data_IF_609611374497
#
_entry.id   IF_609611374497
#
_cell.length_a   1.000
_cell.length_b   1.000
_cell.length_c   1.000
_cell.angle_alpha   90.00
_cell.angle_beta   90.00
_cell.angle_gamma   90.00
#
_symmetry.space_group_name_H-M   'P 1'
#
loop_
_entity.id
_entity.type
_entity.pdbx_description
1 polymer ?
#
# COMPACT_ATOMS: atom_id res chain seq x y z
N UNK A 1 -20.18 36.99 12.50
CA UNK A 1 -19.43 36.34 12.99
C UNK A 1 -19.44 34.63 12.73
N UNK A 2 -20.51 34.10 13.80
CA UNK A 2 -20.53 32.88 13.90
C UNK A 2 -21.62 31.99 12.51
N UNK A 3 -21.83 32.42 11.63
CA UNK A 3 -22.47 31.75 10.33
C UNK A 3 -21.65 31.49 9.36
N UNK A 4 -20.17 32.56 9.50
CA UNK A 4 -19.08 32.49 8.81
C UNK A 4 -18.09 31.38 8.71
N UNK A 5 -18.13 30.74 10.39
CA UNK A 5 -17.54 29.57 10.90
C UNK A 5 -18.35 28.37 11.05
N UNK A 6 -19.93 28.47 10.31
CA UNK A 6 -20.77 27.39 10.53
C UNK A 6 -20.20 27.25 8.44
N UNK A 7 -20.39 28.09 7.76
CA UNK A 7 -19.63 27.73 6.25
C UNK A 7 -18.64 27.42 6.06
N UNK A 8 -17.58 27.99 6.68
CA UNK A 8 -15.91 27.25 6.17
C UNK A 8 -15.93 25.89 6.86
N UNK A 9 -17.10 25.29 8.27
CA UNK A 9 -16.88 24.06 8.66
C UNK A 9 -17.75 22.89 7.36
N UNK A 10 -18.65 23.34 7.05
CA UNK A 10 -19.03 22.99 5.91
C UNK A 10 -18.61 22.61 4.90
N UNK A 11 -17.64 23.93 4.28
CA UNK A 11 -17.12 23.69 2.91
C UNK A 11 -15.49 22.54 3.41
N UNK A 12 -15.03 22.49 4.67
CA UNK A 12 -13.93 21.64 4.93
C UNK A 12 -14.45 20.13 4.98
N UNK A 13 -15.72 19.91 5.86
CA UNK A 13 -16.10 18.50 5.29
C UNK A 13 -16.62 17.76 3.99
N UNK A 14 -16.72 18.89 3.00
CA UNK A 14 -16.73 18.76 1.62
C UNK A 14 -15.67 18.53 0.90
N UNK A 15 -14.75 19.14 1.41
CA UNK A 15 -13.31 19.37 0.86
C UNK A 15 -12.46 17.73 0.60
N UNK A 16 -12.47 17.70 2.10
CA UNK A 16 -11.82 16.32 2.91
C UNK A 16 -12.57 15.12 3.13
N UNK A 17 -13.04 14.48 2.04
CA UNK A 17 -13.80 13.08 1.88
C UNK A 17 -13.07 12.21 2.60
N UNK A 18 -12.98 11.16 3.86
CA UNK A 18 -12.82 10.66 5.07
C UNK A 18 -12.56 9.33 3.69
N UNK A 19 -12.10 9.13 2.94
CA UNK A 19 -11.27 7.73 2.68
C UNK A 19 -12.11 6.71 2.31
N UNK A 20 -12.76 6.41 1.42
CA UNK A 20 -13.27 5.49 0.45
C UNK A 20 -12.07 4.80 0.18
N UNK A 21 -10.77 4.83 0.63
CA UNK A 21 -9.61 3.44 0.13
C UNK A 21 -9.77 2.67 -0.25
N UNK A 22 -10.26 1.84 0.58
CA UNK A 22 -10.54 0.38 -0.10
C UNK A 22 -11.37 0.25 -1.29
N UNK A 23 -12.33 1.63 -1.69
CA UNK A 23 -12.96 1.01 -2.98
C UNK A 23 -11.53 1.17 -4.22
N UNK A 24 -10.65 1.52 -3.73
CA UNK A 24 -9.90 1.91 -5.08
C UNK A 24 -8.12 1.33 -5.44
N UNK A 25 -8.19 0.15 -4.19
CA UNK A 25 -6.94 -0.43 -4.42
C UNK A 25 -7.17 -2.07 -4.34
N UNK A 26 -7.38 -2.78 -5.79
CA UNK A 26 -7.38 -3.70 -6.11
C UNK A 26 -6.10 -4.91 -5.93
N UNK A 27 -5.60 -5.49 -5.09
CA UNK A 27 -4.53 -6.33 -4.87
C UNK A 27 -4.57 -7.27 -5.83
N UNK A 28 -5.68 -7.60 -6.15
CA UNK A 28 -5.62 -8.83 -7.55
C UNK A 28 -5.07 -8.17 -8.65
N UNK A 29 -4.44 -7.39 -8.93
CA UNK A 29 -3.59 -6.68 -9.83
C UNK A 29 -2.36 -7.19 -9.67
N UNK A 30 -1.53 -7.71 -8.43
CA UNK A 30 -0.46 -8.04 -8.23
C UNK A 30 -0.50 -9.93 -8.26
N UNK A 31 -1.72 -9.99 -8.38
CA UNK A 31 -1.82 -11.78 -8.52
C UNK A 31 -3.08 -12.42 -8.42
N UNK A 32 -3.96 -13.55 -8.65
CA UNK A 32 -5.05 -13.73 -8.38
C UNK A 32 -5.32 -14.32 -6.98
N UNK A 33 -4.35 -14.56 -6.47
CA UNK A 33 -4.15 -14.99 -4.70
C UNK A 33 -4.05 -13.84 -3.74
N UNK A 34 -3.45 -12.27 -4.50
CA UNK A 34 -2.54 -11.31 -3.72
C UNK A 34 -4.15 -10.52 -2.87
N UNK A 35 -3.73 -10.76 -1.62
CA UNK A 35 -4.77 -10.08 -0.64
C UNK A 35 -3.91 -8.56 -0.21
N UNK A 36 -4.89 -7.04 0.52
CA UNK A 36 -4.46 -6.53 0.86
C UNK A 36 -4.29 -6.97 2.59
N UNK A 37 -3.07 -6.44 2.67
CA UNK A 37 -2.76 -7.12 4.77
C UNK A 37 -2.95 -5.90 5.44
N UNK A 38 -1.94 -4.49 4.87
CA UNK A 38 -2.13 -3.06 5.63
C UNK A 38 -1.68 -1.79 5.07
N UNK A 39 -1.50 -1.02 5.56
CA UNK A 39 -1.24 0.23 5.25
C UNK A 39 -0.01 1.17 6.04
N UNK A 40 1.34 1.28 5.79
CA UNK A 40 1.33 2.31 6.48
C UNK A 40 1.47 3.69 6.22
N UNK A 41 0.90 5.00 5.99
CA UNK A 41 1.37 6.01 5.25
C UNK A 41 1.14 5.83 4.09
N UNK A 42 1.70 6.14 2.96
CA UNK A 42 1.56 6.17 1.56
C UNK A 42 1.95 4.68 0.68
N UNK A 43 2.15 3.61 1.98
CA UNK A 43 2.93 2.02 1.83
C UNK A 43 1.82 1.42 1.75
N UNK A 44 1.36 0.44 0.95
CA UNK A 44 0.22 -0.95 1.07
C UNK A 44 1.46 -2.08 0.86
N UNK A 45 1.14 -3.28 2.45
CA UNK A 45 1.61 -4.57 1.80
C UNK A 45 0.68 -5.46 1.44
N UNK A 46 0.76 -6.25 0.27
CA UNK A 46 0.26 -7.18 -0.24
C UNK A 46 0.95 -8.44 -0.12
N UNK A 47 0.04 -9.56 0.25
CA UNK A 47 0.67 -10.63 0.58
C UNK A 47 0.20 -11.40 -0.89
N UNK A 48 0.97 -11.86 -1.30
CA UNK A 48 0.56 -13.29 -2.39
C UNK A 48 1.16 -14.39 -2.43
N UNK A 49 0.64 -15.20 -0.84
CA UNK A 49 1.02 -16.20 -0.45
C UNK A 49 2.25 -16.45 -0.20
N UNK A 50 2.95 -15.58 0.75
CA UNK A 50 4.30 -16.01 1.31
C UNK A 50 4.20 -16.80 2.03
N UNK A 51 3.26 -17.11 2.92
CA UNK A 51 3.06 -18.72 3.59
C UNK A 51 3.94 -20.14 3.40
N UNK A 52 3.81 -19.90 1.72
CA UNK A 52 4.08 -21.21 0.81
C UNK A 52 5.01 -20.66 -0.28
N UNK A 53 6.48 -20.07 0.13
CA UNK A 53 7.43 -18.97 -0.65
C UNK A 53 6.45 -17.81 -2.18
N UNK A 54 5.55 -17.75 -1.29
CA UNK A 54 4.68 -16.61 -2.39
C UNK A 54 5.51 -15.13 -2.57
N UNK A 55 5.33 -14.56 -3.46
CA UNK A 55 5.29 -13.11 -3.09
C UNK A 55 5.08 -11.69 -2.02
N UNK A 56 5.43 -11.11 -1.96
CA UNK A 56 5.24 -10.32 -0.52
C UNK A 56 5.33 -8.88 -1.33
N UNK A 57 4.48 -8.29 -1.24
CA UNK A 57 5.02 -6.64 -2.34
C UNK A 57 4.50 -5.43 -1.11
N UNK A 58 5.23 -4.41 -1.06
CA UNK A 58 5.28 -2.94 -0.49
C UNK A 58 4.87 -1.93 -1.73
N UNK A 59 3.99 -1.29 -1.73
CA UNK A 59 2.66 -0.81 -2.82
C UNK A 59 2.82 0.73 -2.64
N UNK A 60 3.43 1.23 -3.53
CA UNK A 60 2.85 2.87 -3.61
C UNK A 60 1.02 3.01 -3.61
N UNK A 61 0.92 3.69 -2.65
CA UNK A 61 -0.62 3.49 -2.71
C UNK A 61 -1.29 4.70 -3.76
N UNK A 62 -0.32 5.51 -4.12
CA UNK A 62 -0.75 6.86 -5.14
C UNK A 62 -0.71 6.37 -6.54
N UNK A 63 0.69 5.67 -6.96
CA UNK A 63 1.09 5.39 -7.79
C UNK A 63 0.53 3.59 -8.77
N UNK A 64 0.79 2.66 -7.41
CA UNK A 64 0.41 1.21 -7.72
C UNK A 64 1.30 0.48 -7.95
N UNK A 65 2.81 1.39 -8.15
CA UNK A 65 4.18 0.71 -8.42
C UNK A 65 3.97 0.18 -6.98
N UNK A 66 5.32 -1.37 -7.63
CA UNK A 66 6.08 -1.92 -6.58
C UNK A 66 7.04 -1.07 -6.08
N UNK A 67 7.20 -0.87 -4.63
CA UNK A 67 8.36 -0.48 -4.19
C UNK A 67 9.49 -1.28 -3.46
N UNK A 68 9.02 -2.83 -3.20
CA UNK A 68 9.94 -3.96 -2.65
C UNK A 68 8.84 -5.35 -3.32
N UNK A 69 9.67 -5.98 -3.39
CA UNK A 69 9.55 -7.17 -3.50
C UNK A 69 10.44 -8.00 -2.64
N UNK A 70 9.00 -8.99 -1.51
CA UNK A 70 9.99 -9.74 -0.13
C UNK A 70 9.10 -11.05 -0.31
N UNK A 71 9.03 -12.26 0.50
CA UNK A 71 8.73 -13.63 0.48
C UNK A 71 9.55 -14.31 -0.62
N UNK A 72 8.80 -15.37 -1.12
CA UNK A 72 9.62 -16.27 -1.68
C UNK A 72 10.27 -15.83 -2.96
N UNK A 73 9.83 -14.42 -3.38
CA UNK A 73 10.00 -14.12 -4.69
C UNK A 73 11.95 -13.80 -4.72
N UNK A 74 11.75 -13.15 -3.62
CA UNK A 74 13.20 -12.92 -3.56
C UNK A 74 14.16 -14.40 -3.17
N UNK A 75 14.00 -15.58 -2.93
CA UNK A 75 14.41 -16.90 -2.84
C UNK A 75 14.89 -17.61 -3.68
N UNK A 76 14.75 -16.75 -5.28
CA UNK A 76 14.80 -17.77 -6.54
C UNK A 76 16.43 -16.89 -6.87
N UNK A 77 17.26 -18.11 -7.55
CA UNK A 77 18.62 -18.02 -7.68
C UNK A 77 18.93 -17.08 -8.67
N UNK A 78 17.89 -15.83 -8.62
CA UNK A 78 18.20 -14.76 -9.77
C UNK A 78 17.44 -13.33 -8.84
N UNK A 79 17.65 -13.24 -7.97
CA UNK A 79 17.12 -12.07 -7.21
C UNK A 79 17.58 -10.90 -8.25
N UNK A 80 16.69 -10.75 -9.24
CA UNK A 80 17.48 -9.58 -10.08
C UNK A 80 17.22 -7.86 -9.57
N UNK A 81 17.53 -7.28 -9.59
CA UNK A 81 17.85 -5.89 -9.59
C UNK A 81 17.34 -5.16 -8.77
N UNK A 82 16.99 -4.19 -8.77
CA UNK A 82 16.77 -2.98 -7.52
C UNK A 82 15.43 -3.31 -6.68
N UNK A 83 14.94 -4.50 -6.30
CA UNK A 83 14.18 -5.39 -5.11
C UNK A 83 14.88 -6.51 -4.50
N UNK A 84 14.09 -6.54 -3.61
CA UNK A 84 14.70 -7.60 -2.58
C UNK A 84 15.99 -7.45 -1.51
N UNK A 85 15.94 -6.00 -1.62
CA UNK A 85 17.47 -5.27 -0.99
C UNK A 85 17.03 -4.63 -0.12
N UNK A 86 15.76 -4.38 0.59
CA UNK A 86 15.08 -4.00 1.97
C UNK A 86 13.70 -4.15 2.27
N UNK A 87 13.74 -5.48 2.95
CA UNK A 87 12.66 -6.31 3.11
C UNK A 87 12.72 -6.24 5.00
N UNK A 88 11.30 -5.19 5.02
CA UNK A 88 10.40 -4.47 4.57
C UNK A 88 11.16 -2.76 3.90
N UNK A 89 10.39 -2.49 3.02
CA UNK A 89 11.41 -1.52 2.63
C UNK A 89 11.53 -0.29 3.62
N UNK A 90 12.65 0.84 3.67
CA UNK A 90 12.88 1.42 4.92
C UNK A 90 12.11 2.66 5.09
N UNK A 91 11.59 2.80 3.89
CA UNK A 91 10.25 3.94 4.15
C UNK A 91 8.56 3.29 4.99
N UNK A 92 9.05 2.17 4.91
CA UNK A 92 8.20 1.57 5.74
C UNK A 92 8.34 1.40 7.33
N UNK A 93 8.33 2.04 7.92
CA UNK A 93 8.16 2.90 9.39
C UNK A 93 7.16 2.24 10.23
N UNK A 94 6.17 1.74 9.99
CA UNK A 94 4.92 1.67 11.11
C UNK A 94 4.88 0.23 12.00
N UNK A 95 6.41 -0.19 12.61
CA UNK A 95 6.91 -1.47 13.52
C UNK A 95 5.74 -1.77 14.77
#
# INVERSE_FOLDING_TARGET
MILIVISLYIFFNKIFPQSNFLKDFDPKKYGPDCEYVSRCGNIISVNCRAEVDGPFYYVNKKTGEILEYCGGYCMTDDPTGKYCQNCPPKEWDCK
#
